data_IF_520742790777
#
_entry.id   IF_520742790777
#
_cell.length_a   1.000
_cell.length_b   1.000
_cell.length_c   1.000
_cell.angle_alpha   90.00
_cell.angle_beta   90.00
_cell.angle_gamma   90.00
#
_symmetry.space_group_name_H-M   'P 1'
#
loop_
_entity.id
_entity.type
_entity.pdbx_description
1 polymer ?
#
# COMPACT_ATOMS: atom_id res chain seq x y z
N UNK A 1 12.31 13.75 12.39
CA UNK A 1 10.86 15.05 12.21
C UNK A 1 9.95 14.76 11.42
N UNK A 2 8.67 14.04 11.55
CA UNK A 2 7.57 13.71 10.93
C UNK A 2 7.85 14.60 9.42
N UNK A 3 7.97 14.52 8.05
CA UNK A 3 8.06 15.06 7.50
C UNK A 3 6.53 16.01 6.99
N UNK A 4 6.24 17.19 6.55
CA UNK A 4 5.15 17.29 6.47
C UNK A 4 4.69 17.50 4.82
N UNK A 5 3.58 16.87 4.87
CA UNK A 5 3.09 16.53 3.73
C UNK A 5 2.44 17.65 2.79
N UNK A 6 3.37 18.00 1.62
CA UNK A 6 2.71 19.33 0.75
C UNK A 6 1.57 18.83 -0.08
N UNK A 7 0.67 19.54 0.59
CA UNK A 7 -0.92 19.95 0.00
C UNK A 7 -0.82 20.27 -1.83
N UNK A 8 -0.04 20.52 -2.16
CA UNK A 8 -0.73 20.85 -3.20
C UNK A 8 0.06 18.83 -4.41
N UNK A 9 0.87 18.88 -3.88
CA UNK A 9 1.41 17.47 -4.37
C UNK A 9 0.08 16.53 -3.74
N UNK A 10 -0.12 16.27 -2.52
CA UNK A 10 -0.96 15.13 -1.90
C UNK A 10 -2.15 15.32 -2.84
N UNK A 11 -2.59 16.89 -3.23
CA UNK A 11 -3.82 17.08 -4.21
C UNK A 11 -3.99 16.55 -5.09
N UNK A 12 -2.78 16.52 -5.60
CA UNK A 12 -3.24 16.01 -7.49
C UNK A 12 -2.55 14.62 -7.49
N UNK A 13 -1.65 14.07 -6.54
CA UNK A 13 -1.64 12.81 -6.61
C UNK A 13 -3.07 11.80 -6.45
N UNK A 14 -3.85 12.14 -5.23
CA UNK A 14 -5.06 11.84 -4.53
C UNK A 14 -6.28 12.18 -5.57
N UNK A 15 -6.29 13.33 -6.28
CA UNK A 15 -7.52 13.49 -7.24
C UNK A 15 -6.96 12.16 -8.64
N UNK A 16 -5.61 12.24 -8.76
CA UNK A 16 -5.61 11.69 -10.27
C UNK A 16 -6.24 9.99 -9.52
N UNK A 17 -5.70 9.54 -8.25
CA UNK A 17 -5.79 7.86 -8.05
C UNK A 17 -7.62 8.05 -7.90
N UNK A 18 -8.17 8.85 -7.31
CA UNK A 18 -9.16 8.95 -7.23
C UNK A 18 -10.04 9.08 -8.68
N UNK A 19 -9.67 9.66 -9.99
CA UNK A 19 -10.20 9.35 -11.29
C UNK A 19 -10.17 8.52 -11.55
N UNK A 20 -9.02 7.78 -11.34
CA UNK A 20 -8.93 6.36 -11.82
C UNK A 20 -9.53 5.03 -11.40
N UNK A 21 -9.83 5.45 -10.22
CA UNK A 21 -10.76 4.48 -9.74
C UNK A 21 -12.61 4.41 -9.89
N UNK A 22 -12.50 5.64 -9.79
CA UNK A 22 -14.27 6.31 -10.21
C UNK A 22 -14.41 5.51 -11.32
N UNK A 23 -13.38 6.29 -12.19
CA UNK A 23 -14.10 6.05 -13.69
C UNK A 23 -13.94 4.48 -14.28
N UNK A 24 -13.71 3.35 -13.49
CA UNK A 24 -13.63 1.80 -12.79
C UNK A 24 -15.15 1.49 -12.76
N UNK A 25 -15.71 2.22 -11.75
CA UNK A 25 -16.98 2.19 -11.05
C UNK A 25 -16.55 1.50 -9.29
N UNK A 26 -15.55 2.10 -9.35
CA UNK A 26 -15.16 1.78 -8.05
C UNK A 26 -15.79 2.92 -7.01
N UNK A 27 -16.09 2.43 -5.87
CA UNK A 27 -17.01 3.72 -4.71
C UNK A 27 -15.80 3.84 -3.44
N UNK A 28 -16.01 5.10 -3.36
CA UNK A 28 -14.69 5.50 -1.79
C UNK A 28 -15.38 5.18 -1.22
N UNK A 29 -14.88 4.52 0.31
CA UNK A 29 -15.60 4.61 1.57
C UNK A 29 -14.47 5.45 2.36
N UNK A 30 -15.32 5.67 3.16
CA UNK A 30 -15.03 6.50 4.62
C UNK A 30 -14.84 5.41 5.93
N UNK A 31 -13.43 5.00 6.17
CA UNK A 31 -12.81 3.92 6.94
C UNK A 31 -13.72 4.19 8.03
N UNK A 32 -14.29 3.79 9.54
CA UNK A 32 -14.20 4.22 10.45
C UNK A 32 -13.46 3.22 11.50
N UNK A 33 -12.45 4.23 12.15
CA UNK A 33 -11.86 3.80 13.05
C UNK A 33 -12.20 3.44 14.75
N UNK A 34 -13.50 3.16 14.35
CA UNK A 34 -14.08 2.27 16.04
C UNK A 34 -14.10 0.46 15.82
N UNK A 35 -13.87 0.51 14.39
CA UNK A 35 -13.38 -1.57 14.71
C UNK A 35 -12.27 -1.32 15.44
N UNK A 36 -12.01 -2.92 15.98
CA UNK A 36 -10.75 -3.50 16.60
C UNK A 36 -10.39 -4.24 15.27
N UNK A 37 -10.81 -4.31 14.47
CA UNK A 37 -10.06 -5.09 13.27
C UNK A 37 -9.10 -4.45 12.64
N UNK A 38 -8.17 -4.46 13.10
CA UNK A 38 -6.93 -4.22 12.32
C UNK A 38 -6.20 -4.87 11.05
N UNK A 39 -6.01 -4.32 10.20
CA UNK A 39 -5.53 -6.15 9.40
C UNK A 39 -5.06 -7.34 9.89
N UNK A 40 -5.17 -8.41 9.44
CA UNK A 40 -4.63 -9.32 9.22
C UNK A 40 -2.97 -9.65 9.13
N UNK A 41 -2.77 -8.50 7.99
CA UNK A 41 -1.78 -8.80 7.83
C UNK A 41 -0.46 -7.71 8.22
N UNK A 42 -0.56 -7.02 8.96
CA UNK A 42 -0.10 -5.73 9.65
C UNK A 42 0.86 -6.29 10.82
N UNK A 43 1.96 -5.72 11.49
CA UNK A 43 2.46 -6.25 12.54
C UNK A 43 1.91 -6.07 13.69
N UNK A 44 1.03 -6.96 14.64
CA UNK A 44 0.81 -6.59 15.86
C UNK A 44 1.42 -5.48 16.79
N UNK A 45 2.55 -6.20 16.89
CA UNK A 45 3.85 -5.24 17.56
C UNK A 45 3.83 -3.83 17.38
N UNK A 46 3.55 -3.45 16.72
CA UNK A 46 3.49 -1.72 15.84
C UNK A 46 2.24 -1.14 15.89
N UNK A 47 1.61 -1.69 16.40
CA UNK A 47 -0.45 -0.66 17.06
C UNK A 47 0.16 0.19 18.12
N UNK A 48 -0.18 0.91 17.59
CA UNK A 48 -0.42 2.32 18.29
C UNK A 48 -2.35 2.40 19.12
N UNK A 49 -1.97 2.65 20.58
CA UNK A 49 -3.77 2.84 20.91
C UNK A 49 -3.52 4.26 21.35
N UNK A 50 -4.68 4.77 21.79
CA UNK A 50 -5.39 5.89 22.36
C UNK A 50 -6.75 5.24 23.18
N UNK A 51 -6.95 6.66 24.29
CA UNK A 51 -8.36 6.43 25.08
C UNK A 51 -9.26 7.03 24.79
N UNK A 52 -10.23 6.69 24.28
CA UNK A 52 -11.50 7.41 23.93
C UNK A 52 -12.16 7.11 24.80
N UNK A 53 -13.52 7.96 25.40
CA UNK A 53 -14.74 7.73 26.22
C UNK A 53 -14.47 6.54 27.42
N UNK A 54 -14.12 6.47 27.70
CA UNK A 54 -13.36 5.56 28.93
C UNK A 54 -13.19 3.58 28.54
N UNK A 55 -12.93 3.81 26.87
CA UNK A 55 -12.22 2.43 26.17
C UNK A 55 -11.02 2.97 25.44
N UNK A 56 -10.50 1.73 25.48
CA UNK A 56 -8.90 1.60 24.70
C UNK A 56 -9.36 1.32 23.33
N UNK A 57 -9.08 1.85 22.54
CA UNK A 57 -8.99 2.01 20.75
C UNK A 57 -7.78 1.57 20.45
N UNK A 58 -7.46 1.00 19.27
CA UNK A 58 -6.46 0.71 18.09
C UNK A 58 -6.31 1.57 17.27
N UNK A 59 -5.57 2.60 16.77
CA UNK A 59 -4.88 3.36 15.95
C UNK A 59 -5.33 2.57 14.80
N UNK A 60 -5.75 2.98 13.64
CA UNK A 60 -5.47 1.64 12.70
C UNK A 60 -4.21 2.33 11.39
N UNK A 61 -3.63 0.89 11.40
CA UNK A 61 -2.76 0.38 10.16
C UNK A 61 -2.85 0.84 9.11
N UNK A 62 -4.49 0.48 8.46
CA UNK A 62 -5.06 0.20 7.10
C UNK A 62 -5.81 0.32 7.04
N UNK A 63 -6.80 0.97 5.91
CA UNK A 63 -8.23 0.81 5.48
C UNK A 63 -8.56 -0.62 5.14
N UNK A 64 -8.06 -1.62 4.57
CA UNK A 64 -7.93 -2.66 3.92
C UNK A 64 -9.37 -3.52 4.53
N UNK A 65 -9.20 -3.71 5.81
CA UNK A 65 -10.54 -4.37 6.30
C UNK A 65 -11.91 -3.84 5.93
N UNK A 66 -11.82 -2.55 5.99
CA UNK A 66 -13.06 -2.04 5.70
C UNK A 66 -13.64 -2.15 4.33
N UNK A 67 -12.69 -2.21 3.56
CA UNK A 67 -12.90 -1.83 2.27
C UNK A 67 -13.07 -3.36 2.01
N UNK A 68 -12.43 -4.51 2.49
CA UNK A 68 -12.83 -5.91 2.21
C UNK A 68 -14.42 -5.84 2.39
N UNK A 69 -14.48 -5.61 4.11
CA UNK A 69 -16.14 -5.70 4.17
C UNK A 69 -17.20 -5.12 3.64
N UNK A 70 -17.05 -3.96 3.12
CA UNK A 70 -17.92 -3.47 2.17
C UNK A 70 -17.57 -4.15 0.81
N UNK A 71 -16.46 -5.05 0.08
CA UNK A 71 -16.82 -5.94 -0.80
C UNK A 71 -17.66 -7.10 -0.40
N UNK A 72 -17.73 -7.57 0.78
CA UNK A 72 -18.61 -8.81 1.28
C UNK A 72 -20.05 -8.55 1.24
N UNK A 73 -20.44 -7.36 1.31
CA UNK A 73 -21.61 -6.76 1.83
C UNK A 73 -22.16 -6.34 0.45
N UNK A 74 -21.35 -6.11 -0.56
CA UNK A 74 -21.75 -5.73 -2.05
C UNK A 74 -20.99 -6.39 -3.46
N UNK A 75 -21.26 -7.53 -3.72
CA UNK A 75 -20.30 -8.41 -4.18
C UNK A 75 -20.56 -8.25 -5.70
N UNK A 76 -21.35 -7.10 -5.97
CA UNK A 76 -22.18 -6.82 -7.32
C UNK A 76 -21.07 -5.59 -7.70
N UNK A 77 -20.43 -4.61 -6.26
CA UNK A 77 -19.87 -3.87 -6.81
C UNK A 77 -18.10 -3.96 -7.64
N UNK A 78 -17.44 -3.12 -8.79
CA UNK A 78 -16.47 -3.36 -9.32
C UNK A 78 -15.31 -3.51 -8.29
N UNK A 79 -15.15 -2.65 -7.34
CA UNK A 79 -14.72 -2.28 -6.18
C UNK A 79 -14.85 -1.30 -5.54
N UNK A 80 -13.93 -1.03 -4.18
CA UNK A 80 -13.98 -0.10 -3.38
C UNK A 80 -12.12 0.43 -3.32
N UNK A 81 -12.27 2.18 -2.60
CA UNK A 81 -11.28 2.12 -2.03
C UNK A 81 -11.46 3.30 -1.11
N UNK A 82 -10.29 3.46 -0.75
CA UNK A 82 -10.19 4.62 0.26
C UNK A 82 -9.07 5.74 0.42
N UNK A 83 -8.82 6.87 1.07
CA UNK A 83 -7.78 7.77 1.34
C UNK A 83 -7.43 7.45 3.29
N UNK A 84 -6.72 6.72 3.77
CA UNK A 84 -7.05 6.31 4.94
C UNK A 84 -5.50 6.84 5.45
N UNK A 85 -5.58 7.09 7.05
CA UNK A 85 -3.83 7.43 7.92
C UNK A 85 -3.73 6.46 8.26
N UNK A 86 -2.23 5.50 7.99
CA UNK A 86 -1.80 5.00 8.74
C UNK A 86 -0.85 5.35 9.72
N UNK A 87 -0.95 4.70 11.18
CA UNK A 87 -0.46 4.98 12.25
C UNK A 87 0.42 3.40 12.76
N UNK A 88 1.77 3.81 12.72
CA UNK A 88 2.45 2.83 13.06
C UNK A 88 3.64 3.01 14.54
N UNK A 89 3.50 2.02 15.43
CA UNK A 89 4.30 2.36 16.58
C UNK A 89 5.81 1.70 16.14
N UNK A 90 6.19 1.94 15.60
CA UNK A 90 7.50 1.58 15.00
C UNK A 90 8.62 2.08 15.99
N UNK A 91 9.53 1.33 16.63
CA UNK A 91 10.29 1.44 17.18
C UNK A 91 12.00 2.08 16.86
N UNK A 92 11.98 2.17 15.60
CA UNK A 92 13.11 2.00 14.90
C UNK A 92 12.91 2.54 13.05
N UNK A 93 13.14 3.59 13.05
CA UNK A 93 13.00 3.99 11.60
C UNK A 93 13.89 4.33 10.77
N UNK A 94 13.65 3.96 9.30
CA UNK A 94 15.04 4.16 8.94
C UNK A 94 14.46 5.73 8.17
N UNK A 95 15.24 6.94 8.53
CA UNK A 95 15.05 8.13 7.80
C UNK A 95 14.95 8.46 6.71
N UNK A 96 13.76 8.98 5.71
CA UNK A 96 14.19 9.48 4.38
C UNK A 96 13.25 8.51 3.97
N UNK A 97 12.55 7.11 4.84
CA UNK A 97 12.17 5.77 4.09
C UNK A 97 10.74 5.83 4.94
N UNK A 98 10.94 5.61 6.19
CA UNK A 98 9.62 5.37 7.33
C UNK A 98 9.12 6.61 7.89
N UNK A 99 7.79 6.43 7.78
CA UNK A 99 7.10 7.57 9.02
C UNK A 99 6.23 6.35 9.30
N UNK A 100 6.15 7.35 10.48
CA UNK A 100 4.87 6.64 11.86
C UNK A 100 3.65 6.93 11.47
N UNK A 101 3.29 7.77 10.79
CA UNK A 101 2.03 8.39 10.72
C UNK A 101 2.17 8.99 9.00
N UNK A 102 1.18 8.51 8.21
CA UNK A 102 1.34 8.52 6.57
C UNK A 102 -0.23 8.26 5.89
N UNK A 103 -0.43 9.14 4.66
CA UNK A 103 -1.17 8.85 4.08
C UNK A 103 -1.41 7.67 3.52
N UNK A 104 -2.56 6.81 3.12
CA UNK A 104 -2.28 5.83 2.26
C UNK A 104 -3.60 5.81 1.24
N UNK A 105 -3.81 5.22 0.12
CA UNK A 105 -4.52 4.94 -0.66
C UNK A 105 -4.16 3.58 -1.35
N UNK A 106 -5.81 3.05 -0.52
CA UNK A 106 -5.92 1.44 -0.70
C UNK A 106 -7.35 1.35 -1.75
N UNK A 107 -7.10 0.27 -1.78
CA UNK A 107 -8.38 -0.54 -3.11
C UNK A 107 -8.13 -2.10 -2.82
N UNK A 108 -9.18 -2.27 -2.76
CA UNK A 108 -9.73 -3.75 -2.71
C UNK A 108 -11.06 -3.92 -4.30
N UNK A 109 -10.61 -4.99 -4.75
CA UNK A 109 -11.69 -5.40 -6.04
C UNK A 109 -11.80 -7.02 -5.95
N UNK A 110 -13.18 -7.64 -6.52
CA UNK A 110 -12.86 -9.05 -6.89
C UNK A 110 -12.67 -9.50 -8.01
N UNK A 111 -11.45 -10.66 -7.77
CA UNK A 111 -10.13 -10.85 -9.17
C UNK A 111 -9.17 -11.61 -7.98
N UNK A 112 -7.84 -12.06 -9.10
CA UNK A 112 -7.02 -13.13 -8.97
C UNK A 112 -5.48 -12.18 -8.93
N UNK A 113 -5.12 -12.52 -8.50
CA UNK A 113 -3.45 -11.82 -8.68
C UNK A 113 -3.06 -11.43 -10.03
N UNK A 114 -3.60 -11.53 -10.95
CA UNK A 114 -3.20 -11.13 -12.51
C UNK A 114 -4.14 -10.32 -12.94
N UNK A 115 -5.76 -10.29 -12.00
CA UNK A 115 -6.52 -9.07 -12.44
C UNK A 115 -5.75 -7.80 -11.69
N UNK A 116 -4.96 -8.34 -10.39
CA UNK A 116 -4.24 -7.43 -9.19
C UNK A 116 -3.02 -6.49 -10.37
N UNK A 117 -2.64 -7.71 -10.87
CA UNK A 117 -1.22 -7.55 -11.69
C UNK A 117 -1.57 -6.18 -13.20
N UNK A 118 -2.97 -7.02 -13.49
CA UNK A 118 -3.02 -5.39 -14.58
C UNK A 118 -3.59 -4.59 -13.95
N UNK A 119 -4.41 -4.52 -12.90
CA UNK A 119 -4.88 -2.96 -12.51
C UNK A 119 -3.50 -2.40 -11.68
N UNK A 120 -2.73 -2.95 -11.39
CA UNK A 120 -1.44 -1.58 -11.07
C UNK A 120 -0.81 -1.11 -12.16
N UNK A 121 -0.49 -2.01 -12.98
CA UNK A 121 0.14 -1.57 -14.35
C UNK A 121 -0.33 -0.43 -15.38
N UNK A 122 -2.04 -0.80 -15.45
CA UNK A 122 -2.87 0.64 -15.44
C UNK A 122 -2.74 1.69 -14.62
N UNK A 123 -2.59 1.63 -13.47
CA UNK A 123 -2.81 2.41 -12.52
C UNK A 123 -1.43 3.37 -12.80
N UNK A 124 -0.38 2.47 -12.91
CA UNK A 124 1.39 2.90 -13.22
C UNK A 124 1.28 3.92 -14.53
N UNK A 125 0.99 3.13 -15.38
CA UNK A 125 1.10 3.85 -16.84
C UNK A 125 0.03 5.26 -16.55
N UNK A 126 -1.27 5.57 -15.64
CA UNK A 126 -2.45 6.46 -15.61
C UNK A 126 -1.53 7.39 -14.77
N UNK A 127 -0.74 6.93 -14.18
CA UNK A 127 -0.10 8.11 -12.61
C UNK A 127 1.11 8.53 -13.73
N UNK A 128 1.50 7.81 -14.43
CA UNK A 128 2.49 8.46 -15.82
C UNK A 128 3.97 7.94 -15.40
N UNK A 129 4.17 7.00 -14.42
CA UNK A 129 5.06 6.05 -14.24
C UNK A 129 5.81 5.40 -15.48
N UNK A 130 5.04 5.58 -16.62
CA UNK A 130 5.95 4.46 -17.90
C UNK A 130 4.67 4.34 -18.55
N UNK A 131 5.04 3.62 -19.62
CA UNK A 131 4.29 2.41 -20.55
C UNK A 131 4.31 1.32 -19.92
N UNK A 132 2.66 0.66 -19.39
CA UNK A 132 2.62 -0.27 -18.87
C UNK A 132 3.43 -1.76 -19.17
N UNK A 133 3.56 -1.97 -20.56
CA UNK A 133 4.03 -2.40 -21.58
C UNK A 133 5.09 -2.95 -20.79
N UNK A 134 6.46 -1.78 -20.60
CA UNK A 134 7.37 -1.20 -19.99
C UNK A 134 7.66 -1.79 -18.74
N UNK A 135 7.18 -1.90 -18.19
CA UNK A 135 6.70 -2.38 -16.44
C UNK A 135 7.50 -3.61 -16.42
N UNK A 136 8.98 -4.20 -15.92
CA UNK A 136 9.56 -5.08 -15.64
C UNK A 136 9.15 -5.75 -14.29
N UNK A 137 8.47 -7.44 -14.62
CA UNK A 137 8.71 -8.43 -13.66
C UNK A 137 9.72 -9.04 -12.68
N UNK A 138 9.98 -9.30 -11.30
CA UNK A 138 11.00 -10.23 -11.55
C UNK A 138 10.44 -10.88 -10.25
N UNK A 139 10.83 -11.98 -10.19
CA UNK A 139 10.32 -12.91 -8.65
C UNK A 139 11.74 -12.40 -7.64
N UNK A 140 10.86 -12.85 -6.36
CA UNK A 140 11.36 -12.30 -5.26
C UNK A 140 12.88 -12.79 -5.26
N UNK A 141 12.50 -14.52 -5.69
CA UNK A 141 13.75 -15.24 -5.41
C UNK A 141 14.54 -14.96 -6.48
N UNK A 142 14.71 -14.60 -7.79
CA UNK A 142 15.52 -13.80 -8.22
C UNK A 142 16.45 -12.94 -7.63
N UNK A 143 15.56 -11.73 -7.16
CA UNK A 143 16.59 -10.85 -6.33
C UNK A 143 17.43 -11.40 -4.83
N UNK A 144 16.77 -12.79 -4.17
CA UNK A 144 17.32 -12.90 -2.91
C UNK A 144 18.94 -13.72 -3.94
N UNK A 145 18.77 -14.44 -4.93
CA UNK A 145 19.73 -15.02 -5.86
C UNK A 145 20.96 -13.62 -6.07
N UNK A 146 20.36 -12.85 -7.20
CA UNK A 146 21.20 -11.64 -6.85
C UNK A 146 22.57 -11.09 -5.84
N UNK A 147 21.76 -10.85 -5.03
CA UNK A 147 22.28 -10.24 -3.68
C UNK A 147 22.80 -11.48 -2.82
N UNK A 148 23.11 -12.64 -3.08
CA UNK A 148 23.33 -13.73 -2.70
C UNK A 148 22.76 -14.01 -0.82
N UNK A 149 21.83 -14.19 -0.81
CA UNK A 149 20.91 -14.10 0.22
C UNK A 149 20.09 -15.75 0.07
N UNK A 150 20.80 -16.06 1.33
CA UNK A 150 20.25 -17.92 1.39
C UNK A 150 20.50 -18.22 2.78
N UNK A 151 19.11 -19.03 2.92
CA UNK A 151 18.57 -19.49 4.14
C UNK A 151 17.40 -18.53 4.91
N UNK A 152 16.84 -17.96 4.53
CA UNK A 152 15.61 -17.08 4.73
C UNK A 152 15.98 -15.82 5.38
N UNK A 153 17.15 -15.60 5.13
CA UNK A 153 17.37 -13.85 4.58
C UNK A 153 16.52 -13.09 3.74
N UNK A 154 16.17 -12.00 4.47
CA UNK A 154 15.00 -11.11 3.53
C UNK A 154 16.10 -10.01 2.77
N UNK A 155 15.27 -9.73 1.90
CA UNK A 155 15.79 -8.36 1.03
C UNK A 155 15.31 -7.13 2.04
N UNK A 156 16.94 -6.59 2.45
CA UNK A 156 17.08 -5.37 3.23
C UNK A 156 16.49 -3.77 2.63
N UNK A 157 16.58 -3.33 3.11
CA UNK A 157 16.17 -1.30 2.29
C UNK A 157 17.58 -1.08 1.64
N UNK A 158 18.49 -1.66 2.01
CA UNK A 158 19.78 -1.09 0.80
C UNK A 158 19.82 -1.75 -0.18
N UNK A 159 19.47 -3.36 -0.43
CA UNK A 159 18.88 -4.02 -1.35
C UNK A 159 18.00 -3.59 -1.99
N UNK A 160 17.28 -3.38 -1.68
CA UNK A 160 15.97 -2.40 -2.58
C UNK A 160 16.40 -1.03 -3.29
N UNK A 161 17.15 -0.49 -2.54
CA UNK A 161 17.39 1.09 -2.79
C UNK A 161 18.50 0.65 -4.21
N UNK A 162 19.53 -0.24 -4.20
CA UNK A 162 20.38 -0.61 -5.03
C UNK A 162 19.39 -1.54 -5.93
N UNK A 163 18.57 -2.04 -6.23
CA UNK A 163 17.39 -2.17 -6.97
C UNK A 163 16.68 -0.92 -8.00
N UNK A 164 16.54 -0.05 -7.44
CA UNK A 164 15.83 1.22 -7.46
C UNK A 164 17.35 1.74 -8.26
N UNK A 165 18.40 1.71 -8.16
CA UNK A 165 19.51 2.25 -9.35
C UNK A 165 19.55 1.48 -10.16
N UNK A 166 19.40 0.24 -10.58
CA UNK A 166 19.31 -0.43 -11.40
C UNK A 166 18.62 -0.76 -12.72
N UNK A 167 17.28 -0.20 -11.92
CA UNK A 167 16.47 -0.11 -12.81
C UNK A 167 15.83 1.33 -13.41
N UNK A 168 17.00 2.65 -13.04
CA UNK A 168 17.12 3.92 -13.38
C UNK A 168 15.20 4.78 -13.64
N UNK A 169 14.68 4.82 -12.29
CA UNK A 169 13.74 5.37 -12.11
C UNK A 169 12.27 4.39 -12.78
N UNK A 170 12.56 3.21 -13.79
CA UNK A 170 11.32 2.17 -14.44
C UNK A 170 11.07 1.93 -12.62
N UNK A 171 9.16 1.21 -13.23
CA UNK A 171 8.89 0.25 -12.40
C UNK A 171 9.09 -1.01 -12.50
N UNK A 172 9.35 -1.87 -11.39
CA UNK A 172 9.45 -3.08 -11.37
C UNK A 172 8.29 -3.86 -10.25
N UNK A 173 8.23 -4.78 -10.90
CA UNK A 173 7.07 -5.38 -10.19
C UNK A 173 7.87 -7.03 -9.29
N UNK A 174 7.32 -7.24 -8.54
CA UNK A 174 8.19 -8.00 -7.58
C UNK A 174 7.17 -8.83 -7.21
N UNK A 175 7.31 -9.75 -7.74
CA UNK A 175 6.10 -11.31 -7.46
C UNK A 175 6.53 -12.55 -6.44
N UNK A 176 5.83 -12.86 -5.96
CA UNK A 176 6.10 -13.62 -4.86
C UNK A 176 6.98 -13.45 -3.76
N UNK A 177 6.71 -12.33 -3.34
CA UNK A 177 7.05 -11.63 -1.85
C UNK A 177 6.59 -12.97 -0.85
N UNK A 178 7.24 -13.77 -0.13
CA UNK A 178 6.85 -14.40 1.17
C UNK A 178 6.08 -13.88 1.91
#
# INVERSE_FOLDING_TARGET
>A
MTQLINPEKFTEATTLLRSFFLARGFQEVHTQNRLSILAACEDPTTVATYNYAGEVWPLPQTGQMWLEYELLNNPHTPGFFCVSTSYRDEKTITEGRHDIIFPMFEFEFPGNIKDLEEMERDLCEYMGFGNKHSIVDKNYLEWCEYFDLYNGEELSHEHEAAMCKNWQGRVCMIKNFP
#
